data_IF_691241306532
#
_entry.id   IF_691241306532
#
_cell.length_a   1.000
_cell.length_b   1.000
_cell.length_c   1.000
_cell.angle_alpha   90.00
_cell.angle_beta   90.00
_cell.angle_gamma   90.00
#
_symmetry.space_group_name_H-M   'P 1'
#
loop_
_entity.id
_entity.type
_entity.pdbx_description
1 polymer ?
#
# COMPACT_ATOMS: atom_id res chain seq x y z
N UNK A 1 -0.89 1.46 -5.47
CA UNK A 1 -0.27 1.78 -6.78
C UNK A 1 0.53 3.30 -5.92
N UNK A 2 1.26 4.01 -6.72
CA UNK A 2 1.78 5.37 -6.16
C UNK A 2 1.34 6.42 -7.12
N UNK A 3 1.00 7.41 -6.49
CA UNK A 3 1.20 9.06 -6.93
C UNK A 3 2.06 9.81 -6.41
N UNK A 4 2.23 10.39 -7.27
CA UNK A 4 3.28 11.89 -7.06
C UNK A 4 2.69 12.80 -6.29
N UNK A 5 3.17 13.56 -5.35
CA UNK A 5 2.60 14.55 -4.33
C UNK A 5 2.60 15.78 -5.45
N UNK A 6 3.22 15.66 -6.22
CA UNK A 6 3.82 17.46 -6.53
C UNK A 6 4.09 17.56 -8.00
N UNK A 7 4.24 15.86 -8.40
CA UNK A 7 4.22 15.48 -9.89
C UNK A 7 2.90 15.26 -10.67
N UNK A 8 3.03 15.23 -11.55
CA UNK A 8 1.48 14.74 -12.58
C UNK A 8 2.25 13.41 -12.83
N UNK A 9 2.24 12.17 -11.65
CA UNK A 9 2.49 10.89 -12.53
C UNK A 9 2.27 9.81 -11.20
N UNK A 10 1.77 8.74 -12.18
CA UNK A 10 1.12 7.66 -11.03
C UNK A 10 1.88 6.04 -11.67
N UNK A 11 2.12 5.34 -11.04
CA UNK A 11 2.15 3.87 -11.35
C UNK A 11 1.79 3.07 -10.46
N UNK A 12 1.38 1.70 -10.85
CA UNK A 12 1.11 0.55 -10.42
C UNK A 12 2.03 -0.38 -10.02
N UNK A 13 2.41 -0.52 -8.57
CA UNK A 13 3.27 -1.39 -8.10
C UNK A 13 3.18 -2.53 -7.58
N UNK A 14 2.11 -3.17 -7.35
CA UNK A 14 1.59 -4.23 -6.76
C UNK A 14 -0.02 -4.73 -6.93
N UNK A 15 0.02 -5.83 -7.99
CA UNK A 15 -0.95 -6.84 -8.26
C UNK A 15 -0.88 -7.84 -7.65
N UNK A 16 -2.20 -8.50 -6.84
CA UNK A 16 -2.25 -9.16 -6.35
C UNK A 16 -3.41 -10.32 -6.59
N UNK A 17 -3.80 -11.43 -6.47
CA UNK A 17 -4.83 -12.50 -6.64
C UNK A 17 -5.29 -12.78 -5.52
N UNK A 18 -6.60 -12.70 -4.73
CA UNK A 18 -6.82 -12.91 -3.77
C UNK A 18 -8.55 -13.88 -4.05
N UNK A 19 -9.11 -14.53 -2.79
CA UNK A 19 -9.88 -15.39 -3.16
C UNK A 19 -10.75 -14.96 -2.05
N UNK A 20 -12.12 -13.93 -1.94
CA UNK A 20 -12.97 -13.51 -1.28
C UNK A 20 -11.89 -12.05 -0.63
N UNK A 21 -12.23 -11.80 0.57
CA UNK A 21 -11.38 -10.71 0.79
C UNK A 21 -10.00 -11.33 0.93
N UNK A 22 -8.96 -10.03 1.04
CA UNK A 22 -7.38 -10.05 1.67
C UNK A 22 -7.08 -9.95 3.15
N UNK A 23 -6.52 -10.81 3.74
CA UNK A 23 -6.61 -10.72 4.99
C UNK A 23 -5.90 -9.50 5.17
N UNK A 24 -5.85 -8.78 6.44
CA UNK A 24 -5.00 -7.51 7.74
C UNK A 24 -4.10 -7.72 7.26
N UNK A 25 -3.77 -9.00 7.62
CA UNK A 25 -1.80 -9.63 8.01
C UNK A 25 -1.33 -8.97 6.16
N UNK A 26 -1.87 -9.86 5.55
CA UNK A 26 -1.15 -9.53 4.35
C UNK A 26 -1.40 -8.28 3.84
N UNK A 27 -2.34 -7.19 4.28
CA UNK A 27 -2.40 -6.13 3.86
C UNK A 27 -1.46 -5.52 4.34
N UNK A 28 -0.85 -5.66 5.76
CA UNK A 28 0.46 -5.18 6.32
C UNK A 28 1.69 -5.58 5.44
N UNK A 29 1.99 -6.70 5.34
CA UNK A 29 2.95 -7.68 4.70
C UNK A 29 3.38 -6.45 3.25
N UNK A 30 2.37 -6.36 2.36
CA UNK A 30 1.84 -5.79 1.10
C UNK A 30 2.17 -4.25 1.39
N UNK A 31 1.61 -3.44 2.09
CA UNK A 31 2.24 -2.04 2.54
C UNK A 31 3.39 -2.00 2.86
N UNK A 32 4.28 -2.48 3.87
CA UNK A 32 5.88 -2.61 4.22
C UNK A 32 6.60 -3.11 3.24
N UNK A 33 6.25 -3.91 1.98
CA UNK A 33 6.78 -4.55 0.95
C UNK A 33 7.21 -3.25 0.12
N UNK A 34 5.90 -2.21 -0.75
CA UNK A 34 5.83 -1.59 -1.22
C UNK A 34 6.59 -0.25 -0.44
N UNK A 35 6.61 0.42 0.57
CA UNK A 35 7.33 1.34 1.19
C UNK A 35 8.60 0.92 0.75
N UNK A 36 9.50 -0.51 1.23
CA UNK A 36 10.38 -0.50 1.35
C UNK A 36 10.86 -1.01 0.13
N UNK A 37 10.22 -1.22 -0.75
CA UNK A 37 10.58 -1.00 -2.58
C UNK A 37 11.05 0.66 -2.74
N UNK A 38 10.46 0.75 -2.36
CA UNK A 38 10.26 2.25 -2.73
C UNK A 38 11.49 3.03 -1.88
N UNK A 39 11.53 2.95 -1.08
CA UNK A 39 13.16 3.90 -0.86
C UNK A 39 14.16 2.85 -1.01
N UNK A 40 14.04 1.63 -1.35
CA UNK A 40 15.32 1.61 -2.14
C UNK A 40 15.68 2.19 -3.59
N UNK A 41 14.58 2.43 -4.66
CA UNK A 41 15.00 3.28 -5.72
C UNK A 41 14.45 4.96 -5.39
N UNK A 42 14.91 5.34 -3.70
CA UNK A 42 14.95 6.80 -3.47
C UNK A 42 13.52 7.30 -3.46
N UNK A 43 12.49 6.92 -3.58
CA UNK A 43 11.01 7.77 -3.75
C UNK A 43 10.71 7.40 -1.96
N UNK A 44 10.47 8.60 -1.36
CA UNK A 44 10.23 8.94 0.08
C UNK A 44 8.48 8.47 -0.20
N UNK A 45 7.97 7.33 0.86
CA UNK A 45 6.52 7.66 0.57
C UNK A 45 6.08 8.26 2.26
N UNK A 46 4.91 9.54 1.66
CA UNK A 46 4.59 10.07 3.01
C UNK A 46 3.76 10.17 3.57
N UNK A 47 2.56 9.29 2.69
CA UNK A 47 0.94 9.18 3.04
C UNK A 47 0.85 7.52 2.29
N UNK A 48 -0.08 6.96 2.94
CA UNK A 48 -1.14 6.36 2.09
C UNK A 48 -2.27 6.28 2.22
N UNK A 49 -3.28 6.27 1.18
CA UNK A 49 -4.70 6.05 1.21
C UNK A 49 -5.23 4.75 0.78
N UNK A 50 -6.55 4.48 1.58
CA UNK A 50 -7.12 3.32 1.89
C UNK A 50 -8.85 3.59 2.09
N UNK A 51 -9.46 2.75 1.56
CA UNK A 51 -10.59 2.80 1.63
C UNK A 51 -11.24 2.25 3.17
N UNK A 52 -12.31 2.24 3.59
CA UNK A 52 -13.43 1.87 5.13
C UNK A 52 -13.49 0.28 5.13
N UNK A 53 -12.49 -0.37 4.19
CA UNK A 53 -13.20 -1.84 4.54
C UNK A 53 -12.62 -2.79 5.96
N UNK A 54 -13.68 -3.27 6.37
CA UNK A 54 -13.18 -3.90 7.53
C UNK A 54 -11.67 -4.05 7.79
N UNK A 55 -11.32 -4.94 6.69
CA UNK A 55 -10.04 -5.40 6.75
C UNK A 55 -9.00 -4.60 6.61
N UNK A 56 -8.84 -3.54 5.91
CA UNK A 56 -8.09 -1.70 6.07
C UNK A 56 -7.79 -1.47 6.75
N UNK A 57 -9.07 -1.22 7.55
CA UNK A 57 -9.41 -0.33 8.85
C UNK A 57 -8.26 -1.15 10.38
N UNK A 58 -8.65 -2.92 9.89
CA UNK A 58 -7.44 -3.55 10.89
C UNK A 58 -6.18 -3.34 10.51
N UNK A 59 -6.01 -3.25 9.12
CA UNK A 59 -4.57 -2.99 8.99
C UNK A 59 -4.15 -2.26 8.99
N UNK A 60 -4.54 -0.94 8.82
CA UNK A 60 -4.17 0.81 9.33
C UNK A 60 -3.94 0.64 11.20
N UNK A 61 -4.80 0.28 11.80
CA UNK A 61 -4.73 0.10 13.04
C UNK A 61 -3.10 -1.46 13.79
N UNK A 62 -2.57 -2.19 12.87
CA UNK A 62 -1.32 -2.79 13.08
C UNK A 62 -0.39 -2.52 12.38
N UNK A 63 -0.47 -1.14 11.72
CA UNK A 63 0.68 -0.56 11.40
C UNK A 63 1.56 0.40 12.47
#
# INVERSE_FOLDING_TARGET
MIRSLSGKWKQPLMFTFCRGTTPAANIVAHIKTVVKECEKVGLTVVASVNDQGSTNVSAVNQL
#
